data_IF_866624265799
#
_entry.id   IF_866624265799
#
_cell.length_a   1.000
_cell.length_b   1.000
_cell.length_c   1.000
_cell.angle_alpha   90.00
_cell.angle_beta   90.00
_cell.angle_gamma   90.00
#
_symmetry.space_group_name_H-M   'P 1'
#
loop_
_entity.id
_entity.type
_entity.pdbx_description
1 polymer ?
#
# COMPACT_ATOMS: atom_id res chain seq x y z
N UNK A 1 -7.03 3.15 1.44
CA UNK A 1 -5.36 3.65 1.72
C UNK A 1 -5.03 4.82 0.71
N UNK A 2 -4.33 5.35 1.32
CA UNK A 2 -3.86 6.72 1.05
C UNK A 2 -2.94 6.64 0.16
N UNK A 3 -2.49 7.54 -0.73
CA UNK A 3 -1.37 7.62 -1.80
C UNK A 3 -0.10 8.50 -1.28
N UNK A 4 1.08 8.27 -1.52
CA UNK A 4 2.27 9.32 -1.10
C UNK A 4 2.49 10.87 -1.49
N UNK A 5 1.71 11.15 -2.95
CA UNK A 5 0.57 12.53 -2.89
C UNK A 5 0.65 13.73 -1.79
N UNK A 6 -0.02 13.05 -0.61
CA UNK A 6 -0.07 13.93 0.19
C UNK A 6 1.90 14.72 0.56
N UNK A 7 2.34 14.00 0.53
CA UNK A 7 3.94 14.31 1.15
C UNK A 7 4.69 15.07 0.40
N UNK A 8 4.26 15.55 -1.24
CA UNK A 8 5.03 16.34 -1.89
C UNK A 8 4.25 18.05 -1.59
N UNK A 9 2.95 18.32 -0.51
CA UNK A 9 2.49 19.27 -0.74
C UNK A 9 3.26 20.48 -0.45
N UNK A 10 4.41 20.54 0.32
CA UNK A 10 5.10 21.59 0.79
C UNK A 10 5.86 21.78 -0.23
N UNK A 11 6.08 21.10 -1.32
CA UNK A 11 7.04 21.18 -2.31
C UNK A 11 6.59 21.61 -3.85
N UNK A 12 5.57 20.98 -3.11
CA UNK A 12 4.55 21.92 -4.77
C UNK A 12 4.37 23.90 -4.46
N UNK A 13 3.59 23.88 -2.87
CA UNK A 13 3.93 25.06 -2.42
C UNK A 13 5.33 26.11 -2.36
N UNK A 14 6.43 25.40 -2.41
CA UNK A 14 7.42 26.41 -2.42
C UNK A 14 7.91 26.14 -3.87
N UNK A 15 7.39 25.69 -5.12
CA UNK A 15 8.13 25.41 -6.37
C UNK A 15 9.35 24.60 -6.41
N UNK A 16 9.78 23.51 -5.14
CA UNK A 16 10.76 23.15 -5.19
C UNK A 16 10.93 21.87 -5.92
N UNK A 17 10.56 22.00 -7.06
CA UNK A 17 10.75 20.66 -8.32
C UNK A 17 11.72 20.57 -8.62
N UNK A 18 12.43 19.02 -8.63
CA UNK A 18 13.71 18.59 -9.13
C UNK A 18 14.55 18.65 -8.02
N UNK A 19 14.72 19.32 -6.92
CA UNK A 19 15.77 19.66 -5.72
C UNK A 19 15.54 18.00 -4.98
N UNK A 20 16.44 18.15 -3.97
CA UNK A 20 16.78 16.65 -3.20
C UNK A 20 15.44 17.10 -1.94
N UNK A 21 15.25 15.90 -1.72
CA UNK A 21 13.80 16.03 -0.32
C UNK A 21 14.15 16.40 0.90
N UNK A 22 13.11 17.58 1.40
CA UNK A 22 13.61 18.22 2.52
C UNK A 22 13.01 17.31 3.35
N UNK A 23 12.42 16.45 3.65
CA UNK A 23 11.54 15.97 4.88
C UNK A 23 11.73 14.28 3.93
N UNK A 24 12.31 13.01 5.02
CA UNK A 24 12.06 11.31 4.67
C UNK A 24 10.98 10.96 5.69
N UNK A 25 9.89 10.70 5.18
CA UNK A 25 9.21 10.55 5.94
C UNK A 25 8.97 8.83 6.54
N UNK A 26 8.08 8.70 7.88
CA UNK A 26 8.65 7.47 8.32
C UNK A 26 7.60 6.81 9.22
N UNK A 27 7.20 5.91 9.04
CA UNK A 27 5.88 4.88 9.96
C UNK A 27 6.23 4.62 11.11
N UNK A 28 7.32 4.44 11.21
CA UNK A 28 7.81 3.89 12.61
C UNK A 28 7.62 4.74 13.79
N UNK A 29 8.47 5.91 13.70
CA UNK A 29 8.68 7.23 14.02
C UNK A 29 8.41 8.04 14.14
N UNK A 30 7.75 8.78 13.35
CA UNK A 30 6.85 10.11 12.33
C UNK A 30 5.59 10.03 12.40
N UNK A 31 4.83 8.49 12.79
CA UNK A 31 3.32 8.36 13.02
C UNK A 31 2.44 9.74 12.97
N UNK A 32 2.76 10.61 14.31
CA UNK A 32 2.12 11.81 14.27
C UNK A 32 1.90 13.09 13.40
N UNK A 33 4.13 13.20 12.73
CA UNK A 33 3.48 13.61 11.62
C UNK A 33 2.70 13.80 10.29
N UNK A 34 2.45 11.92 10.14
CA UNK A 34 1.78 11.64 9.10
C UNK A 34 0.31 12.35 9.63
N UNK A 35 -0.18 11.61 10.55
CA UNK A 35 -1.62 11.92 10.91
C UNK A 35 -2.00 13.70 10.96
N UNK A 36 -0.77 14.39 11.46
CA UNK A 36 -1.27 15.94 11.40
C UNK A 36 -0.99 16.26 9.97
N UNK A 37 -0.33 15.57 9.00
CA UNK A 37 -0.05 16.18 7.37
C UNK A 37 -1.44 15.62 6.93
N UNK A 38 -2.37 14.73 7.55
CA UNK A 38 -3.62 14.37 6.88
C UNK A 38 -4.71 15.23 7.64
N UNK A 39 -4.65 15.58 8.55
CA UNK A 39 -5.62 16.19 9.31
C UNK A 39 -5.94 17.40 8.80
N UNK A 40 -4.64 17.88 8.49
CA UNK A 40 -4.25 19.24 7.86
C UNK A 40 -4.96 19.34 6.25
N UNK A 41 -5.33 18.43 5.82
CA UNK A 41 -5.92 19.02 3.97
C UNK A 41 -6.99 17.99 4.08
N UNK A 42 -8.05 18.34 5.02
CA UNK A 42 -9.50 17.54 4.62
C UNK A 42 -10.11 17.49 3.53
N UNK A 43 -10.09 18.26 2.67
CA UNK A 43 -10.70 18.35 0.87
C UNK A 43 -9.98 17.62 0.21
N UNK A 44 -8.42 17.08 0.39
CA UNK A 44 -8.30 16.24 -0.52
C UNK A 44 -7.30 14.64 0.40
N UNK A 45 -8.18 14.67 1.24
CA UNK A 45 -7.69 13.66 2.59
C UNK A 45 -9.58 13.07 3.38
N UNK A 46 -10.46 13.66 2.54
CA UNK A 46 -11.71 13.42 3.38
C UNK A 46 -11.93 11.78 4.06
N UNK A 47 -11.55 10.87 3.16
CA UNK A 47 -11.76 9.66 3.24
C UNK A 47 -10.89 9.15 4.57
N UNK A 48 -9.39 9.45 4.46
CA UNK A 48 -8.88 9.25 5.40
C UNK A 48 -8.87 10.30 6.87
N UNK A 49 -9.43 11.55 6.91
CA UNK A 49 -9.65 11.90 8.01
C UNK A 49 -11.32 11.42 8.69
N UNK A 50 -12.30 11.06 7.87
CA UNK A 50 -13.54 10.30 7.89
C UNK A 50 -13.02 8.86 9.13
N UNK A 51 -12.24 8.12 8.28
CA UNK A 51 -11.72 7.01 9.12
C UNK A 51 -10.75 7.20 10.40
N UNK A 52 -10.19 8.42 10.46
CA UNK A 52 -9.26 8.79 11.24
C UNK A 52 -10.22 9.52 12.64
N UNK A 53 -11.78 9.48 12.09
CA UNK A 53 -12.62 10.10 13.23
C UNK A 53 -13.25 8.71 13.75
N UNK A 54 -13.46 7.74 13.21
CA UNK A 54 -13.90 6.48 14.19
C UNK A 54 -13.46 5.75 15.22
N UNK A 55 -11.92 6.40 15.16
CA UNK A 55 -10.85 5.78 16.22
C UNK A 55 -11.57 5.40 17.78
N UNK A 56 -12.32 6.95 18.38
CA UNK A 56 -12.71 6.91 19.97
C UNK A 56 -13.70 6.21 20.07
N UNK A 57 -15.23 6.32 18.56
CA UNK A 57 -16.05 6.23 18.48
C UNK A 57 -16.84 4.89 18.22
N UNK A 58 -16.06 3.81 18.00
CA UNK A 58 -16.30 2.62 17.04
C UNK A 58 -15.66 1.17 17.65
N UNK A 59 -16.79 0.19 17.87
CA UNK A 59 -15.93 -1.21 17.65
C UNK A 59 -14.82 -1.35 16.96
N UNK A 60 -14.71 -0.79 15.80
CA UNK A 60 -14.49 -1.04 14.77
C UNK A 60 -12.84 -0.83 14.78
N UNK A 61 -11.61 -2.05 14.70
CA UNK A 61 -10.53 -1.78 14.78
C UNK A 61 -9.99 -1.62 12.93
N UNK A 62 -9.00 -0.05 12.91
CA UNK A 62 -9.10 0.07 11.72
C UNK A 62 -7.89 0.26 11.25
N UNK A 63 -7.46 0.22 9.79
CA UNK A 63 -5.88 0.01 9.21
C UNK A 63 -5.51 0.83 8.28
N UNK A 64 -4.37 2.16 8.38
CA UNK A 64 -4.20 3.24 7.50
C UNK A 64 -3.23 2.89 6.82
N UNK A 65 -2.71 2.43 5.99
CA UNK A 65 -1.25 2.33 4.90
C UNK A 65 -1.50 3.67 3.97
N UNK A 66 -0.34 4.24 3.82
CA UNK A 66 -0.08 5.21 3.05
C UNK A 66 1.06 4.85 2.02
N UNK A 67 0.97 4.85 0.81
CA UNK A 67 1.57 4.43 -0.31
C UNK A 67 2.37 4.92 -1.45
N UNK A 68 3.92 4.66 -1.11
CA UNK A 68 4.45 4.99 -2.06
C UNK A 68 4.89 5.07 -3.69
N UNK A 69 5.33 5.09 -4.45
CA UNK A 69 5.38 4.97 -6.04
C UNK A 69 4.98 3.88 -6.16
N UNK A 70 3.87 3.16 -6.58
CA UNK A 70 3.60 1.53 -6.64
C UNK A 70 3.51 1.18 -8.39
N UNK A 71 4.65 0.65 -8.70
CA UNK A 71 4.90 -0.11 -9.60
C UNK A 71 5.23 -1.35 -10.19
N UNK A 72 5.66 -1.90 -11.46
CA UNK A 72 5.09 -3.08 -11.72
C UNK A 72 4.01 -3.54 -12.78
N UNK A 73 3.77 -4.49 -13.04
CA UNK A 73 2.53 -5.06 -13.83
C UNK A 73 1.65 -5.89 -12.69
N UNK A 74 -0.07 -5.23 -12.97
CA UNK A 74 -1.35 -5.53 -12.21
C UNK A 74 -1.48 -6.69 -12.77
N UNK A 75 -1.92 -7.64 -11.23
CA UNK A 75 -2.22 -9.28 -11.79
C UNK A 75 -3.98 -9.52 -11.23
N UNK A 76 -4.47 -8.02 -11.05
CA UNK A 76 -5.70 -8.52 -11.01
C UNK A 76 -6.67 -7.67 -12.66
N UNK A 77 -7.34 -7.51 -12.68
CA UNK A 77 -8.43 -7.27 -14.15
C UNK A 77 -8.96 -5.80 -14.05
N UNK A 78 -8.20 -5.11 -13.38
CA UNK A 78 -7.99 -3.74 -13.45
C UNK A 78 -6.68 -3.27 -14.05
N UNK A 79 -6.26 -1.81 -13.50
CA UNK A 79 -5.24 -1.48 -14.37
C UNK A 79 -4.23 -2.17 -13.95
N UNK A 80 -3.69 -3.13 -15.36
CA UNK A 80 -2.19 -3.55 -15.06
C UNK A 80 -0.89 -2.72 -15.51
N UNK A 81 -0.89 -1.46 -15.74
CA UNK A 81 0.38 -1.05 -16.22
C UNK A 81 0.31 0.07 -15.24
N UNK A 82 1.62 0.16 -15.10
CA UNK A 82 2.34 1.48 -14.40
C UNK A 82 1.64 2.57 -14.82
N UNK A 83 2.11 4.11 -14.03
CA UNK A 83 1.80 5.33 -14.62
C UNK A 83 3.35 6.07 -15.00
N UNK A 84 4.15 6.32 -13.66
CA UNK A 84 4.83 6.83 -13.92
C UNK A 84 6.54 6.28 -14.78
N UNK A 85 7.08 5.45 -14.49
CA UNK A 85 8.07 4.63 -15.01
C UNK A 85 7.51 4.41 -16.71
N UNK A 86 6.80 4.26 -16.94
CA UNK A 86 6.28 4.27 -18.48
C UNK A 86 5.92 5.04 -19.11
N UNK A 87 5.89 6.37 -18.48
CA UNK A 87 5.15 7.53 -19.02
C UNK A 87 6.55 8.31 -19.61
N UNK A 88 8.19 8.21 -18.48
CA UNK A 88 9.15 8.81 -18.66
C UNK A 88 9.73 8.03 -19.88
N UNK A 89 9.05 6.86 -20.03
CA UNK A 89 9.55 5.86 -20.73
C UNK A 89 9.44 6.06 -22.32
N UNK A 90 7.72 6.08 -22.52
CA UNK A 90 7.56 6.87 -23.66
C UNK A 90 8.04 8.01 -24.11
N UNK A 91 8.14 9.24 -23.30
CA UNK A 91 8.52 10.72 -23.87
C UNK A 91 9.78 10.39 -24.01
N UNK A 92 10.85 9.41 -23.03
CA UNK A 92 12.25 9.37 -24.27
C UNK A 92 12.36 8.51 -25.33
N UNK A 93 11.05 7.92 -25.61
CA UNK A 93 11.36 7.14 -26.96
C UNK A 93 10.84 8.21 -28.30
N UNK A 94 9.83 9.01 -27.72
CA UNK A 94 9.47 10.40 -28.33
C UNK A 94 10.30 11.23 -29.14
N UNK A 95 11.36 11.67 -27.80
CA UNK A 95 11.90 12.55 -27.89
C UNK A 95 13.15 12.20 -28.57
N UNK A 96 13.70 10.58 -28.79
CA UNK A 96 14.81 9.71 -28.98
C UNK A 96 16.26 9.88 -27.70
N UNK A 97 15.83 10.87 -26.85
CA UNK A 97 17.13 10.93 -25.86
C UNK A 97 16.20 11.26 -24.25
N UNK A 98 17.29 11.00 -23.86
CA UNK A 98 16.77 11.09 -22.12
C UNK A 98 16.62 12.58 -21.64
N UNK A 99 15.32 13.21 -21.03
CA UNK A 99 15.27 14.28 -20.30
C UNK A 99 15.38 13.89 -18.80
N UNK A 100 15.73 15.61 -18.39
CA UNK A 100 15.90 15.44 -16.96
C UNK A 100 15.01 16.46 -16.54
N UNK A 101 14.21 16.35 -15.88
CA UNK A 101 13.40 17.63 -14.99
C UNK A 101 14.52 18.59 -14.30
N UNK A 102 14.35 19.83 -14.57
CA UNK A 102 15.50 20.18 -13.51
C UNK A 102 16.22 19.97 -13.00
N UNK A 103 16.61 20.40 -12.20
CA UNK A 103 18.29 19.42 -11.88
C UNK A 103 18.09 17.67 -11.37
N UNK A 104 16.92 17.39 -11.46
CA UNK A 104 16.67 16.04 -11.36
C UNK A 104 17.30 15.18 -9.60
N UNK A 105 17.68 15.65 -8.98
CA UNK A 105 17.93 15.52 -7.44
C UNK A 105 16.63 15.01 -6.80
N UNK A 106 15.39 15.06 -7.12
CA UNK A 106 14.16 14.31 -6.50
C UNK A 106 14.46 12.94 -6.15
N UNK A 107 13.94 12.18 -5.31
CA UNK A 107 13.78 10.85 -4.50
C UNK A 107 12.59 10.53 -4.49
N UNK A 108 11.93 9.61 -4.88
CA UNK A 108 10.73 8.60 -4.49
C UNK A 108 10.82 7.39 -3.87
N UNK A 109 10.47 6.91 -2.69
CA UNK A 109 10.35 5.60 -2.44
C UNK A 109 9.43 4.80 -3.51
N UNK A 110 9.73 4.14 -3.27
CA UNK A 110 8.93 2.62 -5.09
C UNK A 110 8.47 2.02 -4.11
N UNK A 111 7.74 0.90 -5.37
CA UNK A 111 7.15 -0.44 -4.37
C UNK A 111 7.04 -1.36 -5.67
N UNK A 112 6.92 -2.55 -5.57
CA UNK A 112 6.37 -3.30 -6.78
C UNK A 112 5.19 -3.63 -7.00
N UNK A 113 4.14 -4.71 -7.42
CA UNK A 113 3.16 -5.54 -7.20
C UNK A 113 3.40 -6.71 -7.49
N UNK A 114 5.05 -6.95 -6.91
CA UNK A 114 4.94 -8.30 -5.36
C UNK A 114 5.10 -7.27 -4.64
N UNK A 115 4.87 -6.17 -4.13
CA UNK A 115 4.73 -5.46 -3.23
C UNK A 115 4.16 -4.24 -2.83
N UNK A 116 2.64 -4.64 -1.90
CA UNK A 116 1.62 -3.26 -1.15
C UNK A 116 0.26 -4.30 -0.59
N UNK A 117 -0.41 -5.06 -1.71
CA UNK A 117 -1.60 -6.06 -1.73
C UNK A 117 -1.18 -7.46 -0.54
N UNK A 118 -0.35 -8.41 -0.91
CA UNK A 118 0.24 -9.10 0.12
C UNK A 118 0.46 -8.86 1.42
N UNK A 119 1.03 -7.65 1.55
CA UNK A 119 0.65 -6.86 2.72
C UNK A 119 -0.64 -7.03 3.50
N UNK A 120 -1.77 -6.32 2.72
CA UNK A 120 -2.78 -6.41 3.09
C UNK A 120 -3.55 -7.88 3.63
N UNK A 121 -3.01 -8.89 2.96
CA UNK A 121 -3.11 -10.38 2.96
C UNK A 121 -2.42 -10.86 4.49
N UNK A 122 -0.93 -10.19 4.74
CA UNK A 122 -0.56 -10.58 5.94
C UNK A 122 -1.54 -9.67 7.32
N UNK A 123 -1.67 -8.76 6.72
CA UNK A 123 -2.20 -7.53 8.08
C UNK A 123 -3.97 -8.26 8.07
N UNK A 124 -4.61 -8.79 7.34
CA UNK A 124 -5.71 -9.75 7.32
C UNK A 124 -5.79 -10.83 8.22
N UNK A 125 -4.67 -11.45 7.57
CA UNK A 125 -4.30 -12.65 8.86
C UNK A 125 -4.35 -12.53 10.06
N UNK A 126 -3.20 -11.31 9.99
CA UNK A 126 -2.88 -10.89 11.38
C UNK A 126 -4.44 -10.09 12.47
N UNK A 127 -4.86 -9.76 11.91
CA UNK A 127 -6.27 -9.21 12.28
C UNK A 127 -7.28 -10.15 12.87
N UNK A 128 -7.85 -11.46 11.61
CA UNK A 128 -8.00 -12.68 12.14
C UNK A 128 -7.65 -13.22 13.31
N UNK A 129 -6.30 -13.52 12.98
CA UNK A 129 -5.46 -14.20 14.61
C UNK A 129 -5.78 -13.63 15.68
N UNK A 130 -5.92 -12.07 15.48
CA UNK A 130 -5.91 -11.14 16.73
C UNK A 130 -7.71 -11.58 17.09
N UNK A 131 -8.33 -11.67 16.31
CA UNK A 131 -10.04 -11.97 16.69
C UNK A 131 -10.30 -13.23 17.49
N UNK A 132 -9.41 -14.57 16.92
CA UNK A 132 -9.39 -15.73 17.55
C UNK A 132 -8.96 -15.83 18.91
N UNK A 133 -7.86 -15.07 18.92
CA UNK A 133 -7.05 -14.74 20.60
C UNK A 133 -8.35 -14.22 21.39
N UNK A 134 -8.74 -13.04 20.79
CA UNK A 134 -9.67 -12.10 21.81
C UNK A 134 -10.80 -13.20 22.29
N UNK A 135 -11.50 -13.70 20.75
CA UNK A 135 -12.53 -14.55 21.54
C UNK A 135 -11.82 -16.00 22.42
N UNK A 136 -10.88 -16.17 22.06
CA UNK A 136 -10.19 -17.58 23.28
C UNK A 136 -10.18 -16.84 24.45
N UNK A 137 -9.49 -15.43 25.17
CA UNK A 137 -9.60 -14.76 26.06
C UNK A 137 -11.13 -14.10 26.39
N UNK A 138 -11.92 -13.79 26.22
CA UNK A 138 -13.55 -13.87 26.38
C UNK A 138 -14.12 -15.19 26.78
N UNK A 139 -13.39 -16.07 26.64
CA UNK A 139 -14.21 -17.81 27.15
C UNK A 139 -15.08 -18.11 25.79
N UNK A 140 -15.06 -17.24 24.74
CA UNK A 140 -16.03 -17.69 23.35
C UNK A 140 -15.77 -18.83 22.39
N UNK A 141 -14.29 -19.26 22.19
CA UNK A 141 -13.70 -20.64 22.23
C UNK A 141 -12.60 -20.90 22.91
N UNK A 142 -13.02 -22.29 22.53
CA UNK A 142 -11.84 -22.94 23.51
C UNK A 142 -10.38 -23.19 23.28
N UNK A 143 -10.00 -22.71 22.07
CA UNK A 143 -8.66 -22.39 21.73
C UNK A 143 -8.41 -21.49 20.58
N UNK A 144 -7.20 -20.49 20.88
CA UNK A 144 -6.84 -19.52 19.38
C UNK A 144 -6.21 -20.26 18.14
N UNK A 145 -6.58 -21.39 18.12
CA UNK A 145 -5.24 -22.42 17.54
C UNK A 145 -6.36 -22.47 16.66
N UNK A 146 -6.73 -22.06 15.60
CA UNK A 146 -7.22 -22.36 13.71
C UNK A 146 -7.30 -23.45 13.07
N UNK A 147 -7.31 -24.30 13.73
CA UNK A 147 -7.61 -25.73 13.38
C UNK A 147 -8.34 -26.03 12.62
N UNK A 148 -9.38 -25.59 12.57
CA UNK A 148 -10.82 -26.15 11.10
C UNK A 148 -10.22 -24.98 10.26
N UNK A 149 -10.46 -26.01 8.66
CA UNK A 149 -10.55 -25.24 7.77
C UNK A 149 -11.93 -25.35 7.50
N UNK A 150 -13.02 -24.51 6.60
CA UNK A 150 -14.39 -24.13 6.26
C UNK A 150 -14.27 -24.16 4.35
N UNK A 151 -15.25 -25.10 3.82
CA UNK A 151 -15.15 -25.15 2.29
C UNK A 151 -15.68 -23.66 1.82
N UNK A 152 -16.27 -23.68 0.43
CA UNK A 152 -17.23 -23.02 -0.17
C UNK A 152 -18.21 -22.53 0.04
N UNK A 153 -19.17 -24.26 0.19
CA UNK A 153 -20.47 -23.69 0.83
C UNK A 153 -20.84 -23.24 1.96
N UNK A 154 -19.62 -23.70 3.04
CA UNK A 154 -19.49 -23.13 4.06
C UNK A 154 -19.20 -21.98 4.54
N UNK A 155 -18.14 -21.33 3.58
CA UNK A 155 -17.89 -19.86 3.64
C UNK A 155 -18.83 -18.73 3.24
N UNK A 156 -19.84 -19.59 2.14
CA UNK A 156 -21.09 -18.48 1.54
C UNK A 156 -22.26 -18.63 1.87
N UNK A 157 -22.65 -19.95 2.87
CA UNK A 157 -23.00 -19.57 3.92
C UNK A 157 -23.23 -18.48 5.19
N UNK A 158 -21.73 -18.82 5.57
CA UNK A 158 -21.90 -18.12 6.66
C UNK A 158 -21.94 -16.26 6.10
N UNK A 159 -21.36 -15.90 5.00
CA UNK A 159 -21.69 -14.53 4.40
C UNK A 159 -21.64 -14.55 2.83
N UNK A 160 -23.24 -14.35 2.10
CA UNK A 160 -23.25 -14.67 1.32
C UNK A 160 -22.01 -13.83 -0.05
N UNK A 161 -21.60 -14.78 -0.67
CA UNK A 161 -19.83 -14.28 -1.53
C UNK A 161 -18.23 -14.30 -0.43
N UNK A 162 -18.71 -14.81 0.72
CA UNK A 162 -18.23 -15.25 2.02
C UNK A 162 -16.65 -15.97 1.30
N UNK A 163 -16.55 -17.22 0.46
CA UNK A 163 -15.71 -17.53 0.10
C UNK A 163 -14.57 -17.00 -1.47
N UNK A 164 -15.80 -16.00 -2.26
CA UNK A 164 -14.62 -14.40 -2.81
C UNK A 164 -14.20 -13.68 -1.70
N UNK A 165 -14.60 -12.81 -0.82
CA UNK A 165 -13.95 -12.26 0.34
C UNK A 165 -13.29 -12.96 1.16
N UNK A 166 -13.38 -14.22 1.28
CA UNK A 166 -12.22 -14.93 2.55
C UNK A 166 -11.28 -15.77 1.94
N UNK A 167 -11.59 -16.18 0.38
CA UNK A 167 -10.77 -17.58 -0.31
C UNK A 167 -10.03 -16.99 -1.33
N UNK A 168 -10.58 -15.16 -1.66
CA UNK A 168 -9.49 -14.87 -3.17
C UNK A 168 -8.39 -14.05 -2.60
N UNK A 169 -7.57 -13.41 -3.71
CA UNK A 169 -5.73 -13.08 -3.53
C UNK A 169 -6.00 -12.12 -4.42
N UNK A 170 -5.34 -10.77 -3.25
CA UNK A 170 -5.08 -9.74 -4.63
C UNK A 170 -3.90 -9.26 -4.02
N UNK A 171 -2.69 -9.61 -4.52
CA UNK A 171 -1.05 -9.90 -4.40
C UNK A 171 -0.62 -8.65 -4.39
N UNK A 172 0.66 -8.25 -3.71
CA UNK A 172 1.41 -7.17 -3.37
C UNK A 172 2.27 -7.08 -1.78
N UNK A 173 3.56 -7.67 -1.61
CA UNK A 173 4.23 -6.85 -0.07
C UNK A 173 4.67 -5.31 0.47
N UNK A 174 4.75 -5.45 1.55
CA UNK A 174 4.97 -3.65 2.36
C UNK A 174 6.18 -3.75 3.19
N UNK A 175 6.93 -2.56 3.45
CA UNK A 175 7.96 -2.24 4.51
C UNK A 175 7.85 -2.11 6.00
N UNK A 176 6.59 -2.04 6.56
CA UNK A 176 6.25 -1.85 7.94
C UNK A 176 6.34 -3.44 8.68
N UNK A 177 5.64 -4.39 7.72
CA UNK A 177 6.04 -5.42 8.18
C UNK A 177 7.69 -6.12 8.57
N UNK A 178 8.42 -5.75 7.83
CA UNK A 178 10.18 -6.00 7.79
C UNK A 178 10.44 -5.81 9.36
N UNK A 179 9.85 -5.38 10.37
CA UNK A 179 10.32 -4.82 11.43
C UNK A 179 8.97 -5.67 12.55
N UNK A 180 8.05 -5.64 12.36
CA UNK A 180 7.33 -5.85 13.04
C UNK A 180 6.74 -7.38 12.83
N UNK A 181 7.02 -8.40 11.63
CA UNK A 181 6.60 -9.39 11.34
C UNK A 181 7.84 -10.13 10.52
N UNK A 182 9.20 -9.29 11.20
CA UNK A 182 10.27 -10.44 9.81
C UNK A 182 10.16 -10.81 8.95
N UNK A 183 9.31 -9.87 8.35
CA UNK A 183 9.11 -10.54 7.02
C UNK A 183 10.08 -9.71 5.97
N UNK A 184 10.63 -10.37 4.76
CA UNK A 184 11.33 -9.74 3.86
C UNK A 184 10.86 -9.25 2.39
N UNK A 185 11.46 -8.79 1.38
CA UNK A 185 10.76 -8.37 0.19
C UNK A 185 12.07 -9.57 -0.82
N UNK A 186 10.95 -9.99 -2.06
CA UNK A 186 11.78 -11.07 -2.78
C UNK A 186 11.23 -10.96 -4.00
N UNK A 187 11.17 -9.88 -4.69
CA UNK A 187 10.72 -9.54 -5.89
C UNK A 187 11.70 -8.84 -6.22
N UNK A 188 12.14 -8.89 -7.83
CA UNK A 188 13.27 -8.33 -8.72
C UNK A 188 12.91 -6.56 -7.80
N UNK A 189 14.14 -6.12 -8.20
CA UNK A 189 14.55 -4.47 -7.61
C UNK A 189 13.97 -3.67 -8.94
N UNK A 190 13.93 -2.24 -8.72
CA UNK A 190 12.97 -1.17 -9.77
C UNK A 190 14.19 -1.56 -10.73
N UNK A 191 15.89 -1.83 -11.08
CA UNK A 191 16.18 -1.61 -11.73
C UNK A 191 15.79 -2.65 -13.10
N UNK A 192 15.55 -4.22 -12.62
CA UNK A 192 15.73 -5.32 -13.16
C UNK A 192 14.25 -5.17 -14.32
N UNK A 193 13.12 -4.87 -14.03
CA UNK A 193 11.67 -4.46 -14.88
C UNK A 193 11.89 -3.58 -15.72
N UNK A 194 12.80 -2.29 -15.35
CA UNK A 194 12.59 -1.54 -16.59
C UNK A 194 12.91 -1.60 -18.36
N UNK A 195 13.98 -2.38 -17.97
CA UNK A 195 14.10 -3.02 -19.20
C UNK A 195 12.76 -3.62 -20.14
N UNK A 196 11.87 -4.63 -19.21
CA UNK A 196 10.76 -4.60 -19.78
C UNK A 196 9.59 -3.87 -19.71
N UNK A 197 9.55 -2.53 -19.26
CA UNK A 197 8.68 -1.50 -19.77
C UNK A 197 9.21 -0.58 -20.38
N UNK A 198 10.24 -0.89 -20.90
CA UNK A 198 10.79 0.63 -22.10
C UNK A 198 10.32 -0.57 -22.84
N UNK A 199 10.80 -1.81 -23.40
CA UNK A 199 10.28 -2.71 -24.30
C UNK A 199 8.63 -2.51 -25.00
N UNK A 200 7.86 -2.00 -24.03
CA UNK A 200 6.50 -2.09 -24.01
C UNK A 200 5.73 -0.43 -24.45
N UNK A 201 6.40 0.18 -24.80
CA UNK A 201 6.04 1.79 -25.26
C UNK A 201 6.92 1.90 -26.52
N UNK A 202 7.31 0.88 -27.64
CA UNK A 202 7.65 0.60 -28.96
C UNK A 202 6.02 0.54 -30.05
#
# INVERSE_FOLDING_TARGET
MSGASMFVFPEIESDRYGEPPSTVWNDLHGISSILSTIRAHPSSRELDNYILSLEDSTNIRTGLIVGPLVYGRGEGPGNQRSIQAPNIARKTIEDGEGFRFRRGLNSWSNVHIKDLGDLFALLTKTALALDAREAHAQGLIEKDAIDRTIDVDEADAAMPGGAIFWGTNAVYKFSRAQVLLSWRPSAPSLEDPIAEMVRLER
#
